data_IF_647807339651
#
_entry.id   IF_647807339651
#
_cell.length_a   1.000
_cell.length_b   1.000
_cell.length_c   1.000
_cell.angle_alpha   90.00
_cell.angle_beta   90.00
_cell.angle_gamma   90.00
#
_symmetry.space_group_name_H-M   'P 1'
#
loop_
_entity.id
_entity.type
_entity.pdbx_description
1 polymer ?
#
# COMPACT_ATOMS: atom_id res chain seq x y z
N UNK A 1 -17.33 5.49 12.96
CA UNK A 1 -16.24 4.36 12.33
C UNK A 1 -14.92 4.81 12.85
N UNK A 2 -14.19 3.62 13.20
CA UNK A 2 -12.69 3.86 13.75
C UNK A 2 -11.59 4.59 12.77
N UNK A 3 -10.76 5.12 13.34
CA UNK A 3 -9.61 5.70 12.15
C UNK A 3 -8.59 4.51 12.50
N UNK A 4 -8.27 3.73 11.41
CA UNK A 4 -7.39 3.11 11.23
C UNK A 4 -5.78 3.57 11.07
N UNK A 5 -6.00 4.76 9.87
CA UNK A 5 -4.66 5.62 10.39
C UNK A 5 -4.94 7.27 10.56
N UNK A 6 -4.20 7.59 11.17
CA UNK A 6 -4.07 8.95 11.57
C UNK A 6 -2.71 9.94 11.52
N UNK A 7 -2.84 10.66 10.64
CA UNK A 7 -1.54 11.55 10.48
C UNK A 7 -1.95 13.10 10.89
N UNK A 8 -1.12 13.66 11.27
CA UNK A 8 -0.91 15.43 11.88
C UNK A 8 0.40 16.05 11.73
N UNK A 9 0.64 16.18 10.46
CA UNK A 9 1.34 17.42 10.61
C UNK A 9 2.41 16.66 10.23
N UNK A 10 2.47 15.59 9.56
CA UNK A 10 3.68 14.52 8.95
C UNK A 10 4.64 15.30 8.29
N UNK A 11 5.82 15.31 8.36
CA UNK A 11 6.90 16.28 7.86
C UNK A 11 8.45 15.42 7.82
N UNK A 12 8.99 15.02 6.88
CA UNK A 12 9.97 14.49 6.00
C UNK A 12 10.87 14.77 5.77
N UNK A 13 12.02 14.93 6.39
CA UNK A 13 13.21 15.71 5.66
C UNK A 13 14.81 14.89 5.62
N UNK A 14 15.10 14.71 4.77
CA UNK A 14 16.38 13.79 4.00
C UNK A 14 17.42 15.30 3.48
N UNK A 15 18.43 15.59 4.69
CA UNK A 15 19.11 16.42 4.59
C UNK A 15 17.98 17.93 3.84
N UNK A 16 18.77 18.11 2.59
CA UNK A 16 17.93 19.66 2.02
C UNK A 16 16.82 19.29 1.76
N UNK A 17 16.40 18.42 1.51
CA UNK A 17 14.91 17.71 0.74
C UNK A 17 13.94 17.25 1.57
N UNK A 18 13.20 18.06 1.31
CA UNK A 18 11.82 17.95 2.24
C UNK A 18 10.87 17.26 1.42
N UNK A 19 10.85 15.93 1.69
CA UNK A 19 10.49 14.72 1.25
C UNK A 19 8.42 14.70 1.12
N UNK A 20 8.47 14.94 2.64
CA UNK A 20 6.44 14.96 2.96
C UNK A 20 7.01 16.26 4.03
N UNK A 21 6.14 17.25 4.12
CA UNK A 21 5.74 18.45 4.31
C UNK A 21 4.45 19.12 4.88
N UNK A 22 4.52 18.84 5.68
CA UNK A 22 2.90 19.25 7.29
C UNK A 22 1.79 18.55 6.12
N UNK A 23 1.82 16.91 6.15
CA UNK A 23 1.03 15.94 5.80
C UNK A 23 -0.28 15.64 6.91
N UNK A 24 -1.46 16.43 6.46
CA UNK A 24 -2.17 15.46 7.49
C UNK A 24 -3.56 15.13 6.91
N UNK A 25 -4.02 13.79 7.32
CA UNK A 25 -4.57 13.22 6.72
C UNK A 25 -5.48 11.65 7.56
N UNK A 26 -6.74 11.13 7.60
CA UNK A 26 -7.20 9.71 7.82
C UNK A 26 -7.67 9.02 7.32
N UNK A 27 -7.45 7.60 7.56
CA UNK A 27 -7.97 6.05 6.67
C UNK A 27 -8.56 5.42 7.59
N UNK A 28 -10.09 5.84 7.15
CA UNK A 28 -11.18 4.91 8.14
C UNK A 28 -11.56 3.72 7.82
N UNK A 29 -11.86 2.58 8.49
CA UNK A 29 -11.87 1.38 9.08
C UNK A 29 -12.72 0.94 7.80
N UNK A 30 -12.62 -0.27 7.04
CA UNK A 30 -13.77 -0.27 6.02
C UNK A 30 -13.78 0.42 4.57
N UNK A 31 -12.52 1.00 4.42
CA UNK A 31 -12.40 1.95 3.06
C UNK A 31 -10.92 1.60 2.03
N UNK A 32 -11.11 1.42 0.76
CA UNK A 32 -9.61 1.62 0.06
C UNK A 32 -9.12 3.06 0.07
N UNK A 33 -7.92 3.45 0.60
CA UNK A 33 -7.66 5.16 0.49
C UNK A 33 -6.71 4.73 -0.36
N UNK A 34 -6.55 5.66 -1.54
CA UNK A 34 -5.77 6.15 -2.99
C UNK A 34 -4.52 6.51 -2.03
N UNK A 35 -3.37 7.13 -2.00
CA UNK A 35 -1.97 7.85 -2.19
C UNK A 35 -1.76 7.60 -3.54
N UNK A 36 -2.11 9.20 -4.29
CA UNK A 36 -1.95 9.19 -6.01
C UNK A 36 -0.98 10.53 -5.98
N UNK A 37 -0.10 10.61 -6.97
CA UNK A 37 0.96 11.29 -7.30
C UNK A 37 1.82 10.31 -8.03
N UNK A 38 2.92 12.02 -8.81
CA UNK A 38 4.03 11.53 -9.68
C UNK A 38 4.91 10.78 -8.54
N UNK A 39 6.23 10.59 -9.41
CA UNK A 39 7.02 9.76 -8.94
C UNK A 39 7.91 10.88 -8.10
N UNK A 40 8.22 10.34 -6.99
CA UNK A 40 9.40 11.83 -6.24
C UNK A 40 8.00 12.52 -5.17
N UNK A 41 6.65 12.30 -5.18
CA UNK A 41 5.82 13.34 -4.77
C UNK A 41 5.91 13.16 -3.07
N UNK A 42 6.24 11.68 -2.44
CA UNK A 42 6.20 11.79 -1.14
C UNK A 42 5.74 10.41 -0.70
N UNK A 43 5.02 9.28 -1.84
CA UNK A 43 3.79 8.48 -1.36
C UNK A 43 4.96 7.24 -0.42
N UNK A 44 5.87 7.11 -1.43
CA UNK A 44 6.95 5.87 -0.59
C UNK A 44 7.57 6.52 1.10
N UNK A 45 7.59 7.28 0.89
CA UNK A 45 7.97 7.83 2.12
C UNK A 45 7.23 8.46 2.96
N UNK A 46 6.11 8.56 2.37
CA UNK A 46 4.81 8.37 3.60
C UNK A 46 4.49 6.90 4.35
N UNK A 47 4.51 5.82 3.40
CA UNK A 47 4.17 4.64 3.85
C UNK A 47 5.34 3.87 4.70
N UNK A 48 6.64 4.30 4.36
CA UNK A 48 7.47 4.31 5.56
C UNK A 48 7.42 5.03 6.94
N UNK A 49 7.39 6.32 6.95
CA UNK A 49 6.33 6.98 8.09
C UNK A 49 5.53 6.19 9.12
N UNK A 50 4.31 5.58 8.20
CA UNK A 50 3.17 4.58 9.03
C UNK A 50 3.47 3.26 9.22
N UNK A 51 4.41 2.75 8.48
CA UNK A 51 5.36 1.66 8.66
C UNK A 51 6.27 1.21 9.72
N UNK A 52 6.67 2.53 10.39
CA UNK A 52 7.93 2.75 11.24
C UNK A 52 9.40 2.51 10.24
N UNK A 53 9.66 2.32 9.37
CA UNK A 53 10.23 2.30 8.72
C UNK A 53 11.63 3.33 8.73
N UNK A 54 10.74 4.38 8.96
CA UNK A 54 11.87 5.96 8.86
C UNK A 54 10.28 6.67 9.90
N UNK A 55 11.34 7.41 10.65
CA UNK A 55 10.88 8.30 11.82
C UNK A 55 10.56 9.43 10.99
N UNK A 56 9.43 9.96 11.24
CA UNK A 56 9.41 11.17 10.98
C UNK A 56 10.19 12.34 11.40
N UNK A 57 10.45 13.74 10.67
CA UNK A 57 11.40 15.14 11.13
C UNK A 57 10.45 16.07 12.09
N UNK A 58 8.98 15.69 12.26
CA UNK A 58 7.74 16.39 12.69
C UNK A 58 6.85 15.92 12.41
N UNK A 59 5.85 16.19 13.59
CA UNK A 59 4.18 15.96 13.30
C UNK A 59 4.13 14.09 14.15
N UNK A 60 3.28 13.93 13.68
CA UNK A 60 3.22 12.26 14.43
C UNK A 60 2.29 11.70 13.41
N UNK A 61 2.04 10.21 13.98
CA UNK A 61 1.26 9.04 13.09
C UNK A 61 0.80 8.14 14.30
N UNK A 62 -0.91 7.82 13.78
CA UNK A 62 -1.28 6.37 14.78
C UNK A 62 -1.73 5.58 13.55
N UNK A 63 -1.00 4.32 13.88
CA UNK A 63 -1.60 3.36 12.79
C UNK A 63 -2.13 2.26 13.64
N UNK A 64 -3.36 2.19 13.67
CA UNK A 64 -4.51 1.10 14.35
C UNK A 64 -4.42 1.39 15.88
N UNK A 65 -3.98 2.61 16.19
CA UNK A 65 -3.71 2.99 17.33
C UNK A 65 -2.35 3.24 18.18
N UNK A 66 -1.38 2.75 17.42
CA UNK A 66 -0.03 2.84 18.06
C UNK A 66 0.83 3.62 17.21
N UNK A 67 1.59 4.31 17.72
CA UNK A 67 2.43 5.23 17.47
C UNK A 67 4.02 4.40 16.24
N UNK A 68 3.69 4.27 15.35
CA UNK A 68 4.79 4.04 14.48
C UNK A 68 6.28 4.34 14.54
N UNK A 69 6.85 5.65 14.87
CA UNK A 69 7.88 5.89 15.53
C UNK A 69 8.39 5.47 17.12
N UNK A 70 7.59 5.16 17.52
CA UNK A 70 7.94 4.76 19.14
C UNK A 70 7.38 3.53 19.08
N UNK A 71 6.52 2.51 18.70
CA UNK A 71 6.42 0.94 18.33
C UNK A 71 6.40 0.29 16.67
N UNK A 72 7.62 0.93 16.41
CA UNK A 72 7.50 -0.05 14.33
C UNK A 72 6.97 -1.60 14.33
N UNK A 73 7.34 -2.35 16.01
CA UNK A 73 7.19 -3.60 15.46
C UNK A 73 6.20 -4.05 16.07
N UNK A 74 5.28 -3.00 16.43
CA UNK A 74 3.86 -4.00 17.58
C UNK A 74 2.72 -3.38 16.23
N UNK A 75 3.14 -2.31 15.24
CA UNK A 75 2.83 -1.52 14.48
C UNK A 75 2.92 -3.07 12.92
N UNK A 76 4.01 -3.02 12.46
CA UNK A 76 4.20 -4.20 11.76
C UNK A 76 3.27 -5.60 11.93
N UNK A 77 3.20 -6.06 13.34
CA UNK A 77 2.78 -7.15 13.61
C UNK A 77 1.20 -6.98 13.68
N UNK A 78 0.45 -5.95 13.61
CA UNK A 78 -1.00 -5.52 13.38
C UNK A 78 -1.55 -5.52 11.94
N UNK A 79 -0.13 -5.27 10.59
CA UNK A 79 -0.62 -4.63 9.63
C UNK A 79 -0.02 -5.70 8.34
N UNK A 80 -0.89 -5.71 7.11
CA UNK A 80 0.43 -6.17 6.23
C UNK A 80 0.83 -4.98 5.27
N UNK A 81 1.53 -5.29 4.86
CA UNK A 81 2.87 -4.05 3.92
C UNK A 81 3.30 -5.31 2.63
N UNK A 82 2.85 -4.58 1.36
CA UNK A 82 3.20 -4.81 0.04
C UNK A 82 4.35 -3.44 -0.27
N UNK A 83 5.70 -3.95 -0.38
CA UNK A 83 6.67 -2.95 -0.60
C UNK A 83 6.67 -2.59 -2.30
N UNK A 84 7.32 -1.06 -2.71
CA UNK A 84 7.31 -0.88 -3.94
C UNK A 84 8.40 -2.03 -4.65
N UNK A 85 9.59 -2.39 -3.90
CA UNK A 85 10.45 -3.31 -4.37
C UNK A 85 10.47 -4.59 -3.80
N UNK A 86 10.53 -5.71 -4.60
CA UNK A 86 10.10 -7.03 -4.07
C UNK A 86 11.55 -7.75 -3.68
N UNK A 87 12.00 -7.96 -2.91
CA UNK A 87 13.00 -8.52 -2.15
C UNK A 87 12.60 -9.46 -1.19
N UNK A 88 12.29 -10.45 -1.71
CA UNK A 88 12.16 -11.91 -1.06
C UNK A 88 13.43 -12.41 -0.82
N UNK A 89 13.98 -12.96 0.16
CA UNK A 89 15.15 -13.59 0.05
C UNK A 89 15.62 -14.85 -1.10
N UNK A 90 16.56 -14.55 -1.95
CA UNK A 90 17.10 -14.63 -2.67
C UNK A 90 17.54 -16.40 -2.66
N UNK A 91 17.64 -17.17 -1.38
CA UNK A 91 17.97 -18.50 -1.13
C UNK A 91 17.32 -19.40 -0.91
N UNK A 92 15.58 -18.74 -0.61
CA UNK A 92 14.43 -19.38 -0.22
C UNK A 92 13.66 -19.77 -1.05
N UNK A 93 12.87 -20.38 -1.68
CA UNK A 93 11.88 -20.76 -2.51
C UNK A 93 10.81 -20.00 -2.12
N UNK A 94 9.45 -19.99 -3.12
CA UNK A 94 8.40 -18.82 -2.75
C UNK A 94 7.60 -20.23 -1.92
N UNK A 95 7.43 -21.02 -1.48
CA UNK A 95 6.96 -21.68 -0.77
C UNK A 95 7.62 -21.76 0.90
N UNK A 96 9.16 -21.69 0.81
CA UNK A 96 9.68 -21.66 2.32
C UNK A 96 9.82 -20.40 2.47
N UNK A 97 9.19 -19.18 1.64
CA UNK A 97 9.52 -18.07 1.78
C UNK A 97 8.00 -17.55 2.83
N UNK A 98 6.88 -17.97 1.83
CA UNK A 98 5.48 -17.97 2.31
C UNK A 98 5.60 -18.65 3.87
N UNK A 99 5.97 -19.85 4.10
CA UNK A 99 6.38 -20.77 5.42
C UNK A 99 7.46 -20.22 6.39
N UNK A 100 8.10 -19.53 6.33
CA UNK A 100 9.14 -18.49 7.11
C UNK A 100 8.14 -17.58 7.61
N UNK A 101 7.78 -16.47 6.65
CA UNK A 101 6.48 -15.44 7.10
C UNK A 101 5.68 -16.33 8.16
N UNK A 102 4.62 -17.21 7.77
CA UNK A 102 4.18 -17.89 8.51
C UNK A 102 4.49 -17.85 10.28
N UNK A 103 5.43 -18.51 9.93
CA UNK A 103 6.49 -19.31 11.68
C UNK A 103 6.50 -18.27 12.20
N UNK A 104 7.29 -17.10 11.49
CA UNK A 104 7.32 -15.35 12.37
C UNK A 104 6.18 -14.80 12.86
N UNK A 105 5.13 -14.81 12.09
CA UNK A 105 3.96 -14.86 12.71
C UNK A 105 2.77 -15.48 13.68
N UNK A 106 3.47 -16.73 14.06
CA UNK A 106 2.99 -18.12 15.00
C UNK A 106 1.50 -18.44 13.85
N UNK A 107 1.44 -18.45 12.58
CA UNK A 107 0.57 -18.84 12.12
C UNK A 107 0.59 -20.15 12.07
N UNK A 108 -0.95 -20.61 12.58
CA UNK A 108 -1.61 -21.80 12.32
C UNK A 108 -2.03 -22.56 10.78
N UNK A 109 -2.47 -23.61 10.62
CA UNK A 109 -2.39 -24.29 8.82
C UNK A 109 -2.05 -23.19 8.20
N UNK A 110 -0.45 -23.19 7.86
CA UNK A 110 0.43 -22.60 7.17
C UNK A 110 0.25 -23.16 5.14
N UNK A 111 -0.10 -24.43 5.52
CA UNK A 111 -0.08 -24.84 3.87
C UNK A 111 -1.04 -25.16 3.33
N UNK A 112 -2.20 -24.60 4.25
CA UNK A 112 -3.65 -24.47 3.77
C UNK A 112 -3.89 -22.74 3.20
N UNK A 113 -2.95 -21.87 4.11
CA UNK A 113 -2.72 -20.63 3.64
C UNK A 113 -1.63 -20.22 2.79
N UNK A 114 -1.18 -21.18 2.57
CA UNK A 114 -0.15 -20.91 1.18
C UNK A 114 -0.90 -21.87 0.21
N UNK A 115 -1.52 -22.39 -0.16
CA UNK A 115 -2.13 -23.03 -0.83
C UNK A 115 -3.13 -21.98 -1.20
N UNK A 116 -4.09 -21.39 -0.83
CA UNK A 116 -5.23 -20.72 -1.36
C UNK A 116 -4.31 -19.36 -1.91
N UNK A 117 -2.89 -18.86 -1.68
CA UNK A 117 -2.13 -17.95 -1.95
C UNK A 117 -1.45 -17.74 -3.29
N UNK A 118 -1.55 -19.19 -3.64
CA UNK A 118 -0.65 -19.87 -4.97
C UNK A 118 -1.60 -19.96 -5.51
N UNK A 119 -2.78 -20.73 -5.48
CA UNK A 119 -4.42 -20.84 -6.42
C UNK A 119 -5.20 -19.52 -6.55
N UNK A 120 -5.05 -18.57 -5.44
CA UNK A 120 -5.72 -16.89 -5.88
C UNK A 120 -5.03 -16.35 -7.04
N UNK A 121 -3.67 -16.47 -6.84
CA UNK A 121 -2.93 -15.38 -7.69
C UNK A 121 -2.09 -16.22 -8.77
N UNK A 122 -2.31 -17.46 -8.93
CA UNK A 122 -2.58 -18.57 -10.29
C UNK A 122 -0.58 -18.30 -10.69
N UNK A 123 -0.06 -18.95 -9.37
CA UNK A 123 1.52 -19.35 -9.63
C UNK A 123 1.88 -20.80 -8.88
N UNK A 124 1.28 -21.88 -8.42
CA UNK A 124 1.81 -23.12 -8.07
C UNK A 124 2.70 -23.48 -8.68
N UNK A 125 2.91 -23.83 -10.38
CA UNK A 125 3.97 -24.19 -10.59
C UNK A 125 5.34 -23.09 -10.54
N UNK A 126 5.38 -21.95 -9.36
CA UNK A 126 6.37 -21.79 -9.31
C UNK A 126 6.98 -21.95 -7.45
N UNK A 127 6.09 -22.52 -6.74
CA UNK A 127 6.51 -23.05 -5.57
C UNK A 127 7.77 -23.50 -5.49
N UNK A 128 8.39 -24.27 -5.85
CA UNK A 128 9.76 -24.56 -5.44
C UNK A 128 10.59 -23.75 -6.17
N UNK A 129 10.42 -22.75 -7.00
CA UNK A 129 11.50 -22.00 -7.61
C UNK A 129 11.93 -21.20 -6.66
N UNK A 130 13.60 -20.99 -6.51
CA UNK A 130 13.94 -19.96 -5.60
C UNK A 130 13.34 -18.83 -6.27
N UNK A 131 13.69 -18.06 -5.02
CA UNK A 131 12.96 -16.61 -5.24
C UNK A 131 13.73 -15.67 -6.39
N UNK A 132 14.92 -15.96 -6.31
CA UNK A 132 16.32 -15.14 -7.00
C UNK A 132 15.98 -15.63 -8.90
N UNK A 133 14.91 -16.46 -9.09
CA UNK A 133 15.19 -17.06 -9.96
C UNK A 133 13.27 -16.90 -10.76
N UNK A 134 12.63 -15.91 -9.89
CA UNK A 134 11.36 -15.64 -9.59
C UNK A 134 11.03 -14.53 -11.13
N UNK A 135 10.35 -14.40 -12.19
CA UNK A 135 10.16 -13.04 -12.68
C UNK A 135 9.72 -11.67 -11.61
N UNK A 136 9.85 -10.21 -12.33
CA UNK A 136 9.13 -9.24 -11.50
C UNK A 136 7.72 -9.72 -11.16
N UNK A 137 6.91 -10.23 -11.85
CA UNK A 137 5.46 -10.54 -11.96
C UNK A 137 4.95 -11.41 -10.42
N UNK A 138 5.95 -12.62 -10.74
CA UNK A 138 5.91 -13.80 -9.66
C UNK A 138 6.38 -13.20 -8.32
N UNK A 139 6.90 -12.51 -8.56
CA UNK A 139 8.07 -11.99 -7.51
C UNK A 139 6.63 -10.86 -6.08
N UNK A 140 5.88 -10.06 -7.03
CA UNK A 140 4.78 -9.10 -6.72
C UNK A 140 3.88 -9.93 -6.15
N UNK A 141 3.51 -10.96 -7.09
CA UNK A 141 2.27 -11.85 -6.48
C UNK A 141 2.51 -12.62 -5.36
N UNK A 142 4.09 -13.10 -4.81
CA UNK A 142 4.73 -13.56 -3.59
C UNK A 142 4.44 -12.77 -2.65
N UNK A 143 4.88 -11.36 -2.82
CA UNK A 143 4.83 -10.24 -1.98
C UNK A 143 3.20 -9.75 -1.11
N UNK A 144 2.56 -9.96 -2.56
CA UNK A 144 1.04 -9.72 -2.25
C UNK A 144 0.65 -10.68 -1.27
N UNK A 145 0.78 -12.48 -1.48
CA UNK A 145 0.09 -13.20 -0.37
C UNK A 145 1.01 -12.77 1.10
N UNK A 146 2.42 -12.89 1.22
CA UNK A 146 2.90 -12.57 2.03
C UNK A 146 2.41 -11.38 2.88
N UNK A 147 1.94 -10.44 2.45
CA UNK A 147 1.21 -9.27 3.35
C UNK A 147 -0.29 -9.53 3.37
N UNK A 148 -1.29 -10.39 3.46
CA UNK A 148 -2.58 -10.64 3.56
C UNK A 148 -2.40 -12.20 4.25
N UNK A 149 -0.87 -12.57 4.23
CA UNK A 149 -1.03 -14.12 4.91
C UNK A 149 -1.54 -14.58 6.13
N UNK A 150 -1.33 -13.29 7.11
CA UNK A 150 -1.83 -13.31 8.46
C UNK A 150 -3.30 -12.85 9.00
N UNK A 151 -3.77 -12.36 7.87
CA UNK A 151 -5.47 -11.89 7.67
C UNK A 151 -5.70 -10.64 8.28
N UNK A 152 -4.21 -9.20 7.80
CA UNK A 152 -4.38 -8.44 9.05
C UNK A 152 -5.89 -7.36 8.72
N UNK A 153 -6.38 -6.40 9.39
CA UNK A 153 -7.55 -5.83 9.38
C UNK A 153 -7.10 -4.42 8.34
N UNK A 154 -5.58 -4.08 8.32
CA UNK A 154 -5.28 -2.99 7.36
C UNK A 154 -3.93 -3.46 6.41
N UNK A 155 -3.67 -3.47 5.59
CA UNK A 155 -2.71 -3.35 4.51
C UNK A 155 -2.25 -1.72 3.97
N UNK A 156 -0.70 -1.91 3.65
CA UNK A 156 -0.27 -0.47 2.87
C UNK A 156 0.41 -1.33 1.81
N UNK A 157 -0.07 -0.57 0.88
CA UNK A 157 0.33 -1.33 -0.73
C UNK A 157 1.26 -0.23 -0.79
N UNK A 158 2.38 -0.53 -1.76
CA UNK A 158 3.55 0.69 -2.35
C UNK A 158 3.32 0.16 -3.69
N UNK A 159 2.52 0.88 -4.78
CA UNK A 159 2.51 0.52 -6.29
C UNK A 159 2.72 -0.86 -6.91
N UNK A 160 1.43 -1.84 -6.25
CA UNK A 160 1.68 -3.26 -6.45
C UNK A 160 1.11 -3.60 -7.54
N UNK A 161 0.89 -2.87 -8.96
CA UNK A 161 0.25 -3.40 -9.99
C UNK A 161 0.64 -3.18 -11.20
N UNK A 162 1.79 -2.66 -11.22
CA UNK A 162 2.80 -2.35 -11.99
C UNK A 162 3.38 -3.11 -12.97
N UNK A 163 3.94 -4.26 -12.12
CA UNK A 163 4.47 -5.57 -12.70
C UNK A 163 3.78 -6.44 -12.67
N UNK A 164 2.40 -6.69 -12.82
CA UNK A 164 1.68 -7.87 -13.03
C UNK A 164 0.88 -7.37 -14.06
N UNK A 165 0.55 -8.90 -15.35
CA UNK A 165 -0.26 -8.83 -16.26
C UNK A 165 -1.45 -8.33 -16.14
N UNK A 166 -2.58 -8.01 -17.19
CA UNK A 166 -3.86 -7.79 -16.71
C UNK A 166 -4.83 -8.11 -16.25
N UNK A 167 -4.55 -9.85 -16.44
CA UNK A 167 -5.21 -10.72 -15.86
C UNK A 167 -5.16 -10.50 -14.03
N UNK A 168 -3.85 -11.41 -13.56
CA UNK A 168 -3.60 -10.89 -12.63
C UNK A 168 -3.50 -9.53 -11.78
N UNK A 169 -3.66 -8.26 -12.56
CA UNK A 169 -4.13 -7.01 -12.05
C UNK A 169 -5.54 -7.28 -11.73
N UNK A 170 -6.41 -7.99 -12.37
CA UNK A 170 -7.83 -7.88 -12.41
C UNK A 170 -7.85 -8.40 -11.25
N UNK A 171 -7.76 -9.37 -10.87
CA UNK A 171 -7.40 -10.69 -9.75
C UNK A 171 -7.18 -9.61 -8.36
N UNK A 172 -6.11 -9.19 -8.49
CA UNK A 172 -5.65 -8.27 -7.21
C UNK A 172 -6.42 -7.25 -6.79
N UNK A 173 -7.36 -6.30 -8.17
CA UNK A 173 -8.36 -5.26 -7.97
C UNK A 173 -9.48 -5.99 -7.03
N UNK A 174 -10.09 -7.25 -7.88
CA UNK A 174 -11.34 -7.68 -7.20
C UNK A 174 -11.17 -8.38 -5.76
N UNK A 175 -10.36 -8.83 -5.23
CA UNK A 175 -9.88 -9.52 -3.91
C UNK A 175 -9.83 -8.07 -3.23
N UNK A 176 -8.93 -7.41 -3.63
CA UNK A 176 -8.97 -6.40 -2.70
C UNK A 176 -10.41 -5.09 -2.55
N UNK A 177 -11.38 -5.40 -3.43
CA UNK A 177 -12.63 -4.68 -3.31
C UNK A 177 -13.91 -5.52 -2.36
N UNK A 178 -13.00 -7.24 -2.58
CA UNK A 178 -13.62 -8.03 -1.74
C UNK A 178 -13.26 -7.98 -0.41
N UNK A 179 -12.17 -7.70 -0.35
CA UNK A 179 -11.41 -7.73 1.48
C UNK A 179 -11.84 -6.34 1.64
N UNK A 180 -11.75 -5.17 1.38
CA UNK A 180 -12.47 -3.74 1.87
C UNK A 180 -14.39 -4.39 2.03
N UNK A 181 -14.93 -4.91 1.41
CA UNK A 181 -16.12 -5.39 1.40
C UNK A 181 -16.73 -6.00 2.96
N UNK A 182 -15.76 -6.76 3.32
CA UNK A 182 -15.58 -7.49 4.22
C UNK A 182 -14.83 -6.99 5.46
N UNK A 183 -14.66 -5.80 5.48
CA UNK A 183 -14.32 -5.19 7.00
C UNK A 183 -12.59 -4.90 7.06
N UNK A 184 -12.23 -5.24 5.75
CA UNK A 184 -10.24 -4.80 5.49
C UNK A 184 -10.65 -3.25 5.29
N UNK A 185 -9.27 -2.87 5.43
CA UNK A 185 -9.05 -1.34 5.08
C UNK A 185 -7.46 -1.56 4.54
N UNK A 186 -7.65 -0.69 3.23
CA UNK A 186 -6.43 -0.91 2.56
C UNK A 186 -6.03 0.62 2.44
N UNK A 187 -4.63 1.39 2.65
CA UNK A 187 -3.92 2.29 1.77
C UNK A 187 -3.31 1.40 0.83
N UNK A 188 -3.21 2.41 -0.54
CA UNK A 188 -2.37 2.00 -1.61
C UNK A 188 -1.81 3.27 -2.83
N UNK A 189 -1.04 3.41 -2.40
CA UNK A 189 -0.14 3.90 -3.53
C UNK A 189 -0.51 3.56 -5.10
N UNK A 190 -0.05 4.92 -5.65
CA UNK A 190 -0.43 4.61 -6.64
C UNK A 190 -0.04 6.23 -8.18
N UNK A 191 0.46 6.00 -8.96
CA UNK A 191 0.74 6.91 -10.00
C UNK A 191 -0.35 6.51 -11.05
N UNK A 192 -0.97 5.61 -11.21
CA UNK A 192 -1.76 5.15 -12.53
C UNK A 192 -3.14 5.75 -11.52
N UNK A 193 -3.90 6.90 -11.78
CA UNK A 193 -4.89 7.34 -11.96
C UNK A 193 -6.22 6.82 -12.39
N UNK A 194 -6.25 5.61 -13.22
CA UNK A 194 -7.58 4.93 -13.97
C UNK A 194 -7.84 3.16 -12.97
N UNK A 195 -6.72 2.80 -11.94
CA UNK A 195 -6.96 1.67 -10.95
C UNK A 195 -7.46 2.59 -9.86
N UNK A 196 -6.58 4.16 -9.62
CA UNK A 196 -7.42 4.47 -8.14
C UNK A 196 -9.14 5.16 -8.11
N UNK A 197 -9.40 5.45 -9.95
CA UNK A 197 -11.03 5.80 -9.68
C UNK A 197 -11.68 4.28 -10.21
N UNK A 198 -10.81 3.53 -10.16
CA UNK A 198 -12.00 1.80 -10.82
C UNK A 198 -12.47 1.46 -8.79
N UNK A 199 -11.29 1.42 -8.14
CA UNK A 199 -11.39 0.74 -6.84
C UNK A 199 -10.81 2.00 -5.73
N UNK A 200 -11.15 3.08 -5.57
CA UNK A 200 -10.16 3.71 -3.98
C UNK A 200 -12.01 4.35 -3.81
N UNK A 201 -12.25 4.25 -2.84
CA UNK A 201 -13.45 5.07 -2.26
C UNK A 201 -13.37 6.81 -1.74
N UNK A 202 -11.71 6.96 -1.61
CA UNK A 202 -11.45 8.18 -1.21
C UNK A 202 -9.78 7.91 -1.63
N UNK A 203 -9.40 9.38 -1.83
CA UNK A 203 -8.03 9.66 -2.39
C UNK A 203 -7.25 10.97 -1.66
N UNK A 204 -6.01 10.73 -1.41
CA UNK A 204 -4.67 11.78 -1.12
C UNK A 204 -3.91 12.39 -2.19
N UNK A 205 -3.90 13.32 -3.07
CA UNK A 205 -3.16 13.75 -3.65
C UNK A 205 -2.02 14.18 -3.83
N UNK A 206 -0.93 13.67 -3.59
CA UNK A 206 0.18 14.04 -3.04
C UNK A 206 0.93 14.70 -4.48
N UNK A 207 1.80 16.24 -4.47
CA UNK A 207 2.42 16.47 -5.04
C UNK A 207 3.95 17.77 -4.65
N UNK A 208 5.14 17.33 -4.88
CA UNK A 208 6.45 17.54 -3.96
C UNK A 208 6.08 17.98 -2.55
N UNK A 209 5.94 16.85 -2.27
CA UNK A 209 5.91 16.52 -0.21
C UNK A 209 4.79 16.94 0.20
N UNK A 210 3.55 17.83 -0.73
CA UNK A 210 2.72 18.13 0.04
C UNK A 210 1.15 17.48 -0.21
N UNK A 211 -0.08 17.54 0.49
CA UNK A 211 -1.31 17.29 0.41
C UNK A 211 -2.25 18.14 -0.46
N UNK A 212 -2.10 18.02 -1.81
CA UNK A 212 -3.15 18.95 -2.38
C UNK A 212 -4.54 19.07 -2.59
N UNK A 213 -5.16 17.27 -2.14
CA UNK A 213 -6.48 17.17 -2.10
C UNK A 213 -6.24 15.75 -1.42
N UNK A 214 -7.83 15.91 -0.16
CA UNK A 214 -7.63 15.02 0.36
C UNK A 214 -9.44 14.56 0.33
N UNK A 215 -9.48 13.45 -0.04
CA UNK A 215 -11.08 13.75 0.32
C UNK A 215 -12.23 11.93 -1.26
N UNK A 216 -13.20 12.08 -1.32
CA UNK A 216 -13.99 11.00 -1.92
C UNK A 216 -13.78 11.19 -3.61
N UNK A 217 -13.17 10.08 -3.98
CA UNK A 217 -12.63 9.79 -5.44
C UNK A 217 -13.44 10.54 -6.30
N UNK A 218 -15.10 10.26 -6.43
CA UNK A 218 -16.00 11.30 -7.03
C UNK A 218 -15.56 12.11 -7.01
N UNK A 219 -15.79 12.88 -6.04
CA UNK A 219 -15.22 14.47 -5.55
C UNK A 219 -14.41 14.85 -6.02
N UNK A 220 -13.39 14.76 -6.35
CA UNK A 220 -11.77 14.97 -7.18
C UNK A 220 -12.22 15.11 -8.45
N UNK A 221 -13.05 13.90 -9.56
CA UNK A 221 -13.17 13.47 -10.73
C UNK A 221 -14.18 14.74 -11.21
N UNK A 222 -15.02 14.74 -10.49
CA UNK A 222 -16.03 15.78 -10.83
C UNK A 222 -17.34 15.38 -11.88
N UNK A 223 -18.25 16.25 -11.96
CA UNK A 223 -19.32 15.57 -13.55
C UNK A 223 -18.82 15.59 -14.17
N UNK A 224 -18.36 14.44 -14.65
CA UNK A 224 -18.04 14.42 -16.40
C UNK A 224 -16.71 14.21 -16.85
N UNK A 225 -15.99 14.65 -15.79
CA UNK A 225 -14.42 14.93 -15.93
C UNK A 225 -13.84 13.18 -15.46
N UNK A 226 -13.07 13.06 -16.53
CA UNK A 226 -11.78 11.66 -15.49
C UNK A 226 -11.22 12.68 -14.17
N UNK A 227 -10.56 11.09 -13.47
CA UNK A 227 -9.84 11.78 -11.82
C UNK A 227 -8.55 12.14 -12.80
N UNK A 228 -8.07 11.82 -14.07
CA UNK A 228 -6.92 11.93 -14.68
C UNK A 228 -6.37 13.78 -15.10
N UNK A 229 -7.44 14.10 -15.49
CA UNK A 229 -7.84 15.43 -15.86
C UNK A 229 -7.88 16.40 -14.84
N UNK A 230 -8.82 16.41 -13.99
CA UNK A 230 -8.81 16.80 -12.63
C UNK A 230 -7.59 16.95 -11.26
N UNK A 231 -6.78 16.00 -11.48
CA UNK A 231 -5.32 15.34 -10.94
C UNK A 231 -4.56 16.87 -11.88
N UNK A 232 -4.19 16.45 -13.28
CA UNK A 232 -3.43 17.38 -13.67
C UNK A 232 -3.76 18.97 -13.12
N UNK A 233 -5.17 19.17 -13.63
CA UNK A 233 -5.49 20.32 -12.87
C UNK A 233 -4.94 21.13 -11.69
N UNK A 234 -5.07 20.34 -10.24
CA UNK A 234 -4.58 20.45 -9.67
C UNK A 234 -2.88 20.61 -9.48
N UNK A 235 -2.23 19.70 -9.73
CA UNK A 235 -0.96 19.84 -10.25
C UNK A 235 -0.57 21.08 -10.41
N UNK A 236 -0.79 21.77 -11.51
CA UNK A 236 -0.36 22.64 -12.29
C UNK A 236 -1.15 24.11 -11.89
N UNK A 237 -2.01 23.87 -11.13
CA UNK A 237 -2.77 24.93 -10.42
C UNK A 237 -1.36 25.11 -9.09
N UNK A 238 -1.07 24.07 -8.60
CA UNK A 238 0.16 24.41 -7.40
C UNK A 238 1.18 24.78 -7.93
N UNK A 239 1.78 24.53 -9.30
CA UNK A 239 2.99 24.85 -9.96
C UNK A 239 2.76 26.48 -10.71
N UNK A 240 1.79 27.51 -10.34
CA UNK A 240 1.77 28.34 -10.36
C UNK A 240 1.82 29.23 -9.29
N UNK A 241 1.66 29.00 -8.22
CA UNK A 241 1.48 29.80 -7.08
C UNK A 241 2.71 29.33 -6.16
#
# INVERSE_FOLDING_TARGET
>A
MRQMIEATELTKNYGNVTAVNGISFSVMEGELFGLLGPNGSGKTTMIRMLTGQVRPTAGSARVMGLDPAEDPIGVRQLIGIVPEQETPPSFLTAEEYLHFVARIRNLDRIDERCDRWFDLLGFQEKRDALCKDLSRGTRQKLMVAQAFLHEPRLVLIDEPLINLDPIVQRTVKDFLQEYVRDGGTVLISTHILEIAEEICDRVGVLHDGKLLYCGQTEGLAGPGRSLERSFLDLVRGDAGA
#
